data_IF_965220303751
#
_entry.id   IF_965220303751
#
_cell.length_a   1.000
_cell.length_b   1.000
_cell.length_c   1.000
_cell.angle_alpha   90.00
_cell.angle_beta   90.00
_cell.angle_gamma   90.00
#
_symmetry.space_group_name_H-M   'P 1'
#
loop_
_entity.id
_entity.type
_entity.pdbx_description
1 polymer ?
#
# COMPACT_ATOMS: atom_id res chain seq x y z
N UNK A 1 -13.88 -2.77 31.05
CA UNK A 1 -13.74 -1.67 29.24
C UNK A 1 -14.67 -0.64 29.15
N UNK A 2 -14.77 0.21 29.35
CA UNK A 2 -15.95 1.28 28.91
C UNK A 2 -15.57 2.34 27.50
N UNK A 3 -16.55 1.74 26.70
CA UNK A 3 -16.90 2.54 25.59
C UNK A 3 -17.42 4.53 25.44
N UNK A 4 -16.94 4.95 24.62
CA UNK A 4 -17.50 6.27 24.52
C UNK A 4 -18.58 6.32 23.07
N UNK A 5 -19.70 6.32 23.46
CA UNK A 5 -20.84 5.98 22.90
C UNK A 5 -20.61 7.61 21.87
N UNK A 6 -21.70 8.40 21.07
CA UNK A 6 -22.11 9.11 19.85
C UNK A 6 -22.35 10.36 21.34
N UNK A 7 -23.24 9.52 22.50
CA UNK A 7 -23.51 11.33 23.57
C UNK A 7 -22.39 11.68 24.35
N UNK A 8 -21.11 10.67 24.85
CA UNK A 8 -20.07 10.48 25.51
C UNK A 8 -18.83 11.80 24.41
N UNK A 9 -18.87 11.11 23.29
CA UNK A 9 -17.80 11.83 22.53
C UNK A 9 -18.59 13.24 22.05
N UNK A 10 -19.69 13.14 21.67
CA UNK A 10 -20.35 14.98 22.21
C UNK A 10 -20.55 15.58 23.30
N UNK A 11 -20.35 14.87 24.12
CA UNK A 11 -19.91 15.60 25.25
C UNK A 11 -18.47 16.31 25.95
N UNK A 12 -17.77 15.92 25.38
CA UNK A 12 -16.41 15.89 24.94
C UNK A 12 -16.24 16.82 23.94
N UNK A 13 -16.71 17.44 22.71
CA UNK A 13 -16.49 18.31 22.00
C UNK A 13 -17.13 19.40 22.50
N UNK A 14 -18.45 20.01 23.49
CA UNK A 14 -18.92 20.41 23.86
C UNK A 14 -17.86 21.14 25.48
N UNK A 15 -17.79 20.66 26.09
CA UNK A 15 -16.77 20.77 26.98
C UNK A 15 -15.32 20.93 27.03
N UNK A 16 -14.92 22.16 27.01
CA UNK A 16 -13.59 22.41 27.09
C UNK A 16 -12.48 21.83 26.28
N UNK A 17 -12.49 21.35 25.14
CA UNK A 17 -11.69 20.09 24.86
C UNK A 17 -10.60 19.25 25.73
N UNK A 18 -10.95 17.80 25.68
CA UNK A 18 -9.78 16.98 25.51
C UNK A 18 -9.65 16.26 24.36
N UNK A 19 -10.72 15.88 23.85
CA UNK A 19 -10.46 14.96 23.00
C UNK A 19 -11.45 15.71 21.77
N UNK A 20 -10.62 16.12 20.33
CA UNK A 20 -10.65 16.44 19.28
C UNK A 20 -10.70 15.53 17.99
N UNK A 21 -11.40 15.90 17.06
CA UNK A 21 -11.88 15.38 16.21
C UNK A 21 -11.63 16.34 14.91
N UNK A 22 -11.15 16.61 14.00
CA UNK A 22 -11.07 17.84 12.88
C UNK A 22 -10.59 17.37 11.26
N UNK A 23 -11.81 17.82 10.24
CA UNK A 23 -12.87 18.43 10.97
C UNK A 23 -13.77 17.50 11.30
N UNK A 24 -14.99 17.81 12.81
CA UNK A 24 -16.17 17.35 12.90
C UNK A 24 -17.14 17.35 11.65
N UNK A 25 -18.01 16.32 11.89
CA UNK A 25 -19.04 16.12 11.20
C UNK A 25 -20.16 14.90 11.70
N UNK A 26 -21.70 15.33 12.06
CA UNK A 26 -22.32 14.82 13.00
C UNK A 26 -23.20 13.36 11.71
N UNK A 27 -22.58 13.26 10.35
CA UNK A 27 -23.30 12.07 9.64
C UNK A 27 -22.19 11.61 9.99
N UNK A 28 -21.16 11.76 10.38
CA UNK A 28 -19.87 10.53 10.79
C UNK A 28 -19.99 10.40 12.53
N UNK A 29 -20.69 10.57 13.10
CA UNK A 29 -21.06 9.68 14.44
C UNK A 29 -21.81 8.89 14.53
N UNK A 30 -21.08 8.09 14.86
CA UNK A 30 -22.14 6.31 14.85
C UNK A 30 -22.27 6.20 16.59
N UNK A 31 -23.27 5.32 16.70
CA UNK A 31 -23.85 4.98 18.36
C UNK A 31 -22.67 4.61 19.63
N UNK A 32 -21.62 4.09 18.23
CA UNK A 32 -19.97 3.38 19.55
C UNK A 32 -18.60 4.13 19.09
N UNK A 33 -18.57 5.16 18.51
CA UNK A 33 -17.49 5.45 17.31
C UNK A 33 -17.40 6.72 17.09
N UNK A 34 -17.01 7.12 15.67
CA UNK A 34 -16.96 7.79 14.65
C UNK A 34 -16.11 7.41 13.34
N UNK A 35 -16.63 7.49 12.27
CA UNK A 35 -16.37 6.99 10.96
C UNK A 35 -15.31 8.42 10.33
N UNK A 36 -14.23 7.67 10.30
CA UNK A 36 -13.19 8.59 9.38
C UNK A 36 -13.13 7.80 7.93
N UNK A 37 -13.06 9.85 7.40
CA UNK A 37 -13.34 9.95 6.07
C UNK A 37 -11.53 9.66 5.13
N UNK A 38 -11.72 9.44 3.58
CA UNK A 38 -10.34 9.25 2.95
C UNK A 38 -10.21 11.24 2.83
N UNK A 39 -8.77 11.00 3.37
CA UNK A 39 -8.04 12.45 3.37
C UNK A 39 -7.51 12.51 1.99
N UNK A 40 -5.94 13.67 2.00
CA UNK A 40 -6.16 14.04 0.82
C UNK A 40 -4.55 13.33 0.50
N UNK A 41 -4.19 12.84 1.46
CA UNK A 41 -3.07 11.78 0.56
C UNK A 41 -2.91 10.42 0.78
N UNK A 42 -2.04 9.54 -0.30
CA UNK A 42 -2.64 7.57 -0.07
C UNK A 42 -1.13 7.74 -1.12
N UNK A 43 -0.82 6.30 -0.68
CA UNK A 43 0.43 5.47 -1.61
C UNK A 43 -0.16 4.53 -1.77
N UNK A 44 -0.05 3.61 -2.99
CA UNK A 44 -0.55 2.69 -2.98
C UNK A 44 1.10 1.48 -3.63
N UNK A 45 0.80 0.51 -2.75
CA UNK A 45 2.06 -0.58 -2.87
C UNK A 45 2.97 -0.75 -4.58
N UNK A 46 1.86 -0.10 -5.62
CA UNK A 46 2.53 -0.66 -6.75
C UNK A 46 2.99 0.48 -7.34
N UNK A 47 2.77 1.96 -7.17
CA UNK A 47 3.16 2.56 -8.01
C UNK A 47 4.27 3.51 -6.74
N UNK A 48 4.23 3.13 -5.94
CA UNK A 48 4.79 3.61 -4.46
C UNK A 48 5.10 5.67 -4.36
N UNK A 49 4.28 6.00 -5.23
CA UNK A 49 4.17 7.34 -5.33
C UNK A 49 3.14 7.84 -4.48
N UNK A 50 3.64 8.85 -3.69
CA UNK A 50 2.34 9.88 -3.06
C UNK A 50 1.69 10.36 -4.00
N UNK A 51 0.05 10.16 -3.89
CA UNK A 51 -0.59 11.31 -4.95
C UNK A 51 -1.87 11.80 -4.10
N UNK A 52 -1.77 13.14 -4.18
CA UNK A 52 -2.42 13.78 -3.45
C UNK A 52 -3.91 13.72 -4.08
N UNK A 53 -4.89 13.57 -2.90
CA UNK A 53 -6.19 13.29 -3.50
C UNK A 53 -7.20 14.72 -3.14
N UNK A 54 -7.32 15.55 -4.19
CA UNK A 54 -8.71 16.57 -4.03
C UNK A 54 -9.71 16.45 -4.06
N UNK A 55 -10.92 17.21 -4.24
CA UNK A 55 -12.34 16.89 -4.04
C UNK A 55 -12.31 16.51 -5.55
N UNK A 56 -13.60 15.35 -5.52
CA UNK A 56 -14.29 14.38 -6.89
C UNK A 56 -12.48 14.06 -7.13
N UNK A 57 -11.32 13.48 -6.96
CA UNK A 57 -10.69 12.34 -6.96
C UNK A 57 -10.97 10.98 -5.68
N UNK A 58 -10.72 9.70 -6.40
CA UNK A 58 -10.81 8.60 -6.01
C UNK A 58 -9.37 7.48 -6.40
N UNK A 59 -9.44 6.88 -5.29
CA UNK A 59 -7.96 6.09 -4.82
C UNK A 59 -9.04 5.04 -5.45
N UNK A 60 -7.90 3.91 -6.53
CA UNK A 60 -8.43 2.95 -6.61
C UNK A 60 -7.34 1.87 -6.59
N UNK A 61 -7.97 1.11 -5.86
CA UNK A 61 -7.24 -0.31 -5.03
C UNK A 61 -7.22 -1.44 -6.25
N UNK A 62 -6.26 -1.78 -6.93
CA UNK A 62 -7.02 -3.58 -7.60
C UNK A 62 -6.53 -4.55 -6.48
N UNK A 63 -6.79 -5.34 -7.06
CA UNK A 63 -7.18 -6.73 -6.54
C UNK A 63 -5.34 -6.97 -6.17
N UNK A 64 -5.23 -7.72 -4.82
CA UNK A 64 -4.07 -7.63 -4.02
C UNK A 64 -3.50 -6.73 -3.70
N UNK A 65 -3.82 -5.49 -4.06
CA UNK A 65 -3.05 -4.43 -3.80
C UNK A 65 -3.22 -3.49 -2.02
N UNK A 66 -2.41 -3.10 -1.71
CA UNK A 66 -2.52 -2.46 -0.17
C UNK A 66 -2.19 -1.06 -0.83
N UNK A 67 -3.59 0.07 -0.32
CA UNK A 67 -3.19 1.62 -0.07
C UNK A 67 -2.77 1.72 1.57
N UNK A 68 -2.04 2.80 1.14
CA UNK A 68 -2.08 3.69 2.50
C UNK A 68 -2.89 4.93 2.40
N UNK A 69 -3.55 5.06 3.02
CA UNK A 69 -4.49 6.69 2.63
C UNK A 69 -4.75 7.20 4.09
N UNK A 70 -4.39 8.59 3.99
CA UNK A 70 -4.49 9.54 5.49
C UNK A 70 -6.16 9.54 5.69
N UNK A 71 -6.43 9.27 6.90
CA UNK A 71 -7.79 10.09 7.20
C UNK A 71 -7.85 11.57 6.82
N UNK A 72 -8.68 11.96 6.64
CA UNK A 72 -9.22 14.12 6.30
C UNK A 72 -9.12 14.25 7.33
N UNK A 73 -9.49 13.27 8.64
CA UNK A 73 -9.88 13.88 10.15
C UNK A 73 -8.40 13.84 10.83
N UNK A 74 -7.61 14.70 11.37
CA UNK A 74 -7.03 14.57 12.46
C UNK A 74 -7.65 14.59 13.88
N UNK A 75 -7.31 12.96 14.51
CA UNK A 75 -7.94 13.15 15.58
C UNK A 75 -6.88 13.46 16.90
N UNK A 76 -6.96 14.17 17.43
CA UNK A 76 -6.33 14.67 19.11
C UNK A 76 -6.74 14.24 20.28
N UNK A 77 -6.22 13.30 21.02
CA UNK A 77 -6.52 12.60 22.66
C UNK A 77 -5.84 13.58 23.47
N UNK A 78 -6.96 13.41 24.76
CA UNK A 78 -6.60 14.07 26.23
C UNK A 78 -4.92 13.58 26.41
N UNK A 79 -4.92 14.83 26.95
CA UNK A 79 -3.44 15.33 27.60
C UNK A 79 -3.41 14.95 28.39
N UNK A 80 -3.78 14.34 29.32
CA UNK A 80 -4.25 13.36 30.68
C UNK A 80 -4.22 12.06 30.70
N UNK A 81 -4.07 11.38 28.94
CA UNK A 81 -4.24 10.09 29.00
C UNK A 81 -5.37 9.08 29.35
N UNK A 82 -6.80 9.86 29.85
CA UNK A 82 -7.71 9.25 29.82
C UNK A 82 -8.26 8.38 28.49
N UNK A 83 -7.85 8.77 27.56
CA UNK A 83 -8.27 8.22 26.36
C UNK A 83 -7.59 7.40 25.66
N UNK A 84 -8.02 5.96 25.23
CA UNK A 84 -7.21 5.69 24.00
C UNK A 84 -8.53 5.17 23.02
N UNK A 85 -7.75 4.87 21.94
CA UNK A 85 -9.10 4.15 20.69
C UNK A 85 -8.47 2.87 20.05
N UNK A 86 -9.68 2.34 19.25
CA UNK A 86 -9.48 1.42 18.36
C UNK A 86 -10.12 1.91 17.09
N UNK A 87 -8.62 1.64 15.94
CA UNK A 87 -9.70 1.89 14.45
C UNK A 87 -10.11 0.33 13.55
N UNK A 88 -11.13 0.19 13.94
CA UNK A 88 -12.04 -1.16 13.16
C UNK A 88 -12.74 -0.73 11.96
N UNK A 89 -12.57 -2.01 10.72
CA UNK A 89 -13.27 -2.13 9.69
C UNK A 89 -14.75 -1.94 9.80
N UNK A 90 -15.04 -1.33 8.60
CA UNK A 90 -16.51 -0.59 8.34
C UNK A 90 -17.03 -2.59 7.73
N UNK A 91 -17.68 -3.11 7.91
CA UNK A 91 -18.56 -3.99 7.30
C UNK A 91 -18.76 -4.00 6.43
N UNK A 92 -19.10 -3.17 5.52
CA UNK A 92 -19.69 -2.67 3.96
C UNK A 92 -18.67 -2.41 3.45
N UNK A 93 -17.70 -2.29 4.01
CA UNK A 93 -16.42 -2.29 3.21
C UNK A 93 -15.67 -3.59 2.95
N UNK A 94 -15.21 -4.59 4.34
CA UNK A 94 -14.98 -5.78 4.64
C UNK A 94 -15.74 -6.91 3.44
N UNK A 95 -16.72 -6.42 3.67
CA UNK A 95 -17.92 -7.53 2.91
C UNK A 95 -17.72 -7.10 1.25
N UNK A 96 -17.12 -6.04 0.80
CA UNK A 96 -16.15 -6.37 -1.01
C UNK A 96 -14.96 -6.58 -0.75
N UNK A 97 -14.28 -6.95 0.23
CA UNK A 97 -12.94 -7.41 0.31
C UNK A 97 -12.14 -6.74 0.73
N UNK A 98 -12.32 -5.23 0.89
CA UNK A 98 -11.36 -4.14 1.55
C UNK A 98 -11.02 -4.13 2.98
N UNK A 99 -10.44 -4.61 3.44
CA UNK A 99 -9.78 -5.13 4.99
C UNK A 99 -8.68 -4.14 5.26
N UNK A 100 -8.68 -3.30 6.66
CA UNK A 100 -7.68 -3.27 7.34
C UNK A 100 -7.09 -4.04 8.56
N UNK A 101 -6.29 -4.26 9.16
CA UNK A 101 -6.19 -4.86 10.16
C UNK A 101 -6.12 -3.45 11.28
N UNK A 102 -6.95 -4.03 12.48
CA UNK A 102 -6.96 -3.05 13.59
C UNK A 102 -5.40 -2.80 14.25
N UNK A 103 -6.02 -1.14 14.42
CA UNK A 103 -4.91 -0.81 14.91
C UNK A 103 -5.49 0.10 15.87
N UNK A 104 -4.21 0.85 16.90
CA UNK A 104 -4.98 1.42 18.22
C UNK A 104 -4.26 2.89 18.12
N UNK A 105 -4.61 3.67 18.64
CA UNK A 105 -4.74 5.19 18.58
C UNK A 105 -3.99 4.87 20.44
N UNK A 106 -2.60 5.49 19.99
CA UNK A 106 -2.17 5.87 21.45
C UNK A 106 -2.81 7.03 22.63
N UNK A 107 -3.14 7.27 23.80
CA UNK A 107 -3.45 8.26 24.58
C UNK A 107 -2.56 9.20 24.08
N UNK A 108 -3.11 10.49 24.42
CA UNK A 108 -2.25 11.60 23.72
C UNK A 108 -1.97 11.71 22.65
N UNK A 109 -2.17 10.83 21.72
CA UNK A 109 -1.84 11.01 20.41
C UNK A 109 -2.43 12.43 19.38
N UNK A 110 -1.70 13.33 18.78
CA UNK A 110 -2.30 14.10 17.89
C UNK A 110 -1.69 14.00 16.67
N UNK A 111 -2.70 13.28 15.67
CA UNK A 111 -2.64 14.00 14.03
C UNK A 111 -3.77 13.10 13.58
N UNK A 112 -3.10 13.00 11.96
CA UNK A 112 -3.62 12.63 10.98
C UNK A 112 -3.28 11.00 11.08
N UNK A 113 -4.09 10.29 10.83
CA UNK A 113 -4.15 8.86 11.19
C UNK A 113 -3.79 7.73 9.49
N UNK A 114 -2.99 7.29 9.50
CA UNK A 114 -2.49 6.15 8.15
C UNK A 114 -3.18 5.11 8.11
N UNK A 115 -3.95 4.21 7.44
CA UNK A 115 -5.01 3.07 7.28
C UNK A 115 -4.34 2.68 6.46
N UNK A 116 -3.68 1.35 6.26
CA UNK A 116 -3.25 0.47 5.58
C UNK A 116 -4.80 -0.61 5.18
N UNK A 117 -5.14 -0.52 3.74
CA UNK A 117 -6.09 -1.06 3.15
C UNK A 117 -5.58 -1.97 1.85
N UNK A 118 -5.77 -3.38 2.39
CA UNK A 118 -5.93 -4.32 1.51
C UNK A 118 -7.05 -4.85 1.26
N UNK A 119 -6.97 -4.68 -0.35
CA UNK A 119 -8.18 -5.36 -1.22
C UNK A 119 -7.80 -6.94 -1.73
N UNK A 120 -8.49 -7.67 -1.02
CA UNK A 120 -8.19 -9.24 -0.85
C UNK A 120 -9.66 -9.80 -2.16
N UNK A 121 -10.63 -8.98 -3.06
CA UNK A 121 -10.89 -9.38 -3.71
C UNK A 121 -10.46 -9.63 -5.37
N UNK A 122 -11.44 -9.58 -6.05
CA UNK A 122 -10.53 -10.45 -7.50
C UNK A 122 -11.56 -8.58 -8.42
N UNK A 123 -12.22 -8.03 -7.81
CA UNK A 123 -12.40 -6.23 -8.78
C UNK A 123 -11.86 -5.37 -8.01
N UNK A 124 -11.57 -4.15 -8.95
CA UNK A 124 -10.93 -2.97 -8.41
C UNK A 124 -12.19 -2.16 -7.68
N UNK A 125 -11.54 -1.71 -6.36
CA UNK A 125 -12.28 -1.45 -5.39
C UNK A 125 -12.04 0.47 -5.29
N UNK A 126 -12.62 1.65 -5.33
CA UNK A 126 -12.68 2.89 -5.42
C UNK A 126 -13.07 3.47 -3.79
N UNK A 127 -12.67 4.13 -3.75
CA UNK A 127 -12.93 5.01 -2.58
C UNK A 127 -12.39 6.42 -2.90
N UNK A 128 -13.60 7.33 -2.73
CA UNK A 128 -13.60 8.66 -3.12
C UNK A 128 -13.04 9.21 -1.58
N UNK A 129 -12.51 10.46 -2.13
CA UNK A 129 -11.97 11.88 -1.09
C UNK A 129 -13.12 12.07 -0.42
N UNK A 130 -13.19 12.32 1.02
CA UNK A 130 -14.29 12.42 1.78
C UNK A 130 -15.06 11.37 2.31
N UNK A 131 -14.86 10.15 1.65
CA UNK A 131 -15.86 8.86 1.79
C UNK A 131 -15.67 8.30 2.91
N UNK A 132 -16.15 7.95 3.96
CA UNK A 132 -15.98 6.92 5.39
C UNK A 132 -15.44 5.64 4.89
N UNK A 133 -14.22 5.09 5.91
CA UNK A 133 -13.59 3.82 5.13
C UNK A 133 -13.28 3.03 6.33
N UNK A 134 -13.05 3.59 7.23
CA UNK A 134 -12.96 2.82 8.76
C UNK A 134 -13.67 3.77 10.32
N UNK A 135 -13.88 3.37 11.22
CA UNK A 135 -14.23 3.80 12.62
C UNK A 135 -13.06 3.42 13.16
N UNK A 136 -13.49 5.16 13.89
CA UNK A 136 -12.72 4.79 15.65
C UNK A 136 -13.56 4.80 16.59
N UNK A 137 -13.10 3.64 17.46
CA UNK A 137 -14.46 3.54 18.73
C UNK A 137 -12.94 3.48 20.31
N UNK A 138 -13.23 4.66 20.55
CA UNK A 138 -12.96 5.21 21.87
C UNK A 138 -12.82 4.54 23.77
N UNK A 139 -12.08 4.49 24.07
CA UNK A 139 -12.56 3.70 25.26
C UNK A 139 -11.68 4.35 26.51
N UNK A 140 -12.51 4.57 27.68
CA UNK A 140 -12.09 5.53 28.52
C UNK A 140 -10.77 4.15 29.27
N UNK A 141 -9.62 4.56 29.49
CA UNK A 141 -8.36 4.21 30.25
C UNK A 141 -9.57 3.76 31.80
N UNK A 142 -8.88 2.66 32.19
CA UNK A 142 -8.81 2.53 33.80
C UNK A 142 -8.06 3.41 34.59
N UNK A 143 -7.17 3.06 34.15
CA UNK A 143 -5.61 3.86 34.87
C UNK A 143 -5.35 5.12 33.39
N UNK A 144 -4.70 6.21 33.26
CA UNK A 144 -4.27 6.93 32.06
C UNK A 144 -3.00 6.51 32.23
N UNK A 145 -2.49 6.10 30.91
CA UNK A 145 -1.17 5.64 30.90
C UNK A 145 0.17 6.82 31.27
N UNK A 146 1.25 5.97 31.89
CA UNK A 146 2.39 7.17 32.24
C UNK A 146 3.11 7.31 31.17
N UNK A 147 2.75 6.51 29.60
CA UNK A 147 3.84 6.94 29.13
C UNK A 147 3.14 7.84 28.19
N UNK A 148 3.87 8.71 27.32
CA UNK A 148 3.25 9.65 26.58
C UNK A 148 3.55 9.17 25.11
N UNK A 149 2.53 9.93 24.51
CA UNK A 149 2.85 9.42 22.90
C UNK A 149 4.11 10.13 22.25
N UNK A 150 5.31 8.81 21.68
CA UNK A 150 6.38 9.59 20.96
C UNK A 150 6.44 9.62 19.29
N UNK A 151 5.05 9.18 19.26
CA UNK A 151 4.62 8.96 17.23
C UNK A 151 4.13 10.06 17.30
N UNK A 152 5.08 10.51 15.97
CA UNK A 152 4.69 11.85 15.01
C UNK A 152 3.75 11.95 14.26
N UNK A 153 2.34 12.60 14.02
CA UNK A 153 1.99 13.41 13.14
C UNK A 153 2.12 12.47 12.12
N UNK A 154 1.10 11.75 11.14
CA UNK A 154 1.25 11.53 9.59
C UNK A 154 1.87 10.40 9.86
N UNK A 155 2.80 9.91 10.70
CA UNK A 155 3.91 9.08 10.46
C UNK A 155 4.55 8.27 9.19
N UNK A 156 5.53 9.49 9.05
CA UNK A 156 6.44 9.91 8.03
C UNK A 156 6.86 8.27 7.90
N UNK A 157 7.60 7.99 8.76
CA UNK A 157 8.64 6.89 8.53
C UNK A 157 7.52 5.92 8.34
N UNK A 158 6.69 5.16 8.02
CA UNK A 158 5.58 4.37 7.79
C UNK A 158 5.64 4.52 6.71
N UNK A 159 4.83 6.12 6.52
CA UNK A 159 4.40 6.77 4.59
C UNK A 159 5.34 6.50 3.45
N UNK A 160 6.32 7.14 4.13
CA UNK A 160 7.79 7.13 2.83
C UNK A 160 8.95 6.29 2.64
N UNK A 161 9.46 5.91 4.01
CA UNK A 161 10.39 5.19 3.29
C UNK A 161 10.44 3.56 3.20
N UNK A 162 8.86 2.67 3.88
CA UNK A 162 9.23 1.34 3.24
C UNK A 162 8.63 1.26 2.33
N UNK A 163 7.42 1.98 1.94
CA UNK A 163 6.73 1.78 0.67
C UNK A 163 7.03 2.08 -0.68
N UNK A 164 7.71 3.49 -0.53
CA UNK A 164 8.24 3.19 -1.54
C UNK A 164 9.57 2.51 -2.28
N UNK A 165 10.48 2.59 -1.08
CA UNK A 165 11.26 1.20 -1.25
C UNK A 165 10.39 -0.21 -1.77
N UNK A 166 9.44 -0.32 -1.20
CA UNK A 166 8.95 -2.09 -1.60
C UNK A 166 8.08 -1.86 -3.19
N UNK A 167 7.53 -1.04 -3.57
CA UNK A 167 7.14 -0.15 -4.84
C UNK A 167 7.99 -0.20 -5.53
N UNK A 168 9.50 0.32 -5.53
CA UNK A 168 10.13 0.09 -6.42
C UNK A 168 10.85 -1.16 -6.91
N UNK A 169 10.96 -1.54 -5.52
CA UNK A 169 11.38 -3.14 -6.03
C UNK A 169 10.34 -3.73 -6.64
N UNK A 170 9.49 -3.75 -6.35
CA UNK A 170 7.87 -4.56 -7.16
C UNK A 170 7.81 -3.97 -8.57
N UNK A 171 7.90 -2.75 -8.79
CA UNK A 171 8.31 -2.09 -10.23
C UNK A 171 9.45 -2.51 -10.96
N UNK A 172 10.65 -2.87 -10.39
CA UNK A 172 11.72 -3.60 -11.01
C UNK A 172 11.43 -4.84 -10.85
N UNK A 173 11.02 -5.56 -10.17
CA UNK A 173 10.51 -7.08 -10.30
C UNK A 173 9.44 -7.29 -10.99
N UNK A 174 8.61 -6.81 -11.59
CA UNK A 174 7.72 -6.49 -12.57
C UNK A 174 8.16 -6.38 -14.11
N UNK A 175 9.07 -5.61 -14.37
CA UNK A 175 9.91 -5.28 -15.58
C UNK A 175 10.63 -5.69 -15.73
N UNK A 176 11.48 -6.83 -14.91
CA UNK A 176 12.21 -7.69 -15.13
C UNK A 176 11.69 -9.21 -15.75
N UNK A 177 10.39 -9.50 -15.08
CA UNK A 177 9.40 -10.50 -15.62
C UNK A 177 8.73 -10.43 -16.62
N UNK A 178 8.06 -9.47 -17.47
CA UNK A 178 8.19 -8.79 -18.74
C UNK A 178 9.28 -8.98 -19.47
N UNK A 179 10.41 -8.13 -19.67
CA UNK A 179 11.74 -8.50 -20.19
C UNK A 179 12.14 -9.71 -20.35
N UNK A 180 12.08 -10.65 -19.14
CA UNK A 180 12.93 -11.98 -19.25
C UNK A 180 11.86 -12.83 -20.62
N UNK A 181 10.64 -12.46 -20.18
CA UNK A 181 9.78 -13.10 -20.68
C UNK A 181 9.95 -13.43 -22.32
N UNK A 182 9.78 -12.03 -22.35
CA UNK A 182 9.86 -11.11 -24.17
C UNK A 182 10.83 -11.80 -24.71
N UNK A 183 12.30 -11.53 -23.61
CA UNK A 183 13.66 -12.33 -23.96
C UNK A 183 13.38 -13.88 -24.71
N UNK A 184 13.41 -14.51 -23.59
CA UNK A 184 13.04 -16.11 -23.64
C UNK A 184 11.87 -16.47 -24.75
N UNK A 185 11.03 -15.67 -25.38
CA UNK A 185 9.94 -16.05 -26.10
C UNK A 185 10.21 -15.29 -27.54
N UNK A 186 10.80 -14.20 -27.75
CA UNK A 186 11.26 -13.79 -28.96
C UNK A 186 13.16 -13.73 -29.53
N UNK A 187 13.84 -12.95 -28.43
CA UNK A 187 15.06 -12.73 -28.85
C UNK A 187 15.82 -13.95 -28.73
N UNK A 188 15.72 -14.85 -27.58
CA UNK A 188 16.54 -16.54 -27.57
C UNK A 188 16.61 -17.23 -28.59
N UNK A 189 15.08 -17.69 -29.19
CA UNK A 189 15.08 -18.43 -30.96
C UNK A 189 15.38 -17.51 -32.03
N UNK A 190 15.43 -16.54 -32.01
CA UNK A 190 15.82 -15.84 -32.96
C UNK A 190 17.78 -15.70 -33.23
N UNK A 191 18.46 -15.81 -31.92
CA UNK A 191 19.75 -16.37 -31.97
C UNK A 191 19.95 -17.09 -32.49
N UNK A 192 18.97 -18.36 -31.95
CA UNK A 192 19.63 -20.03 -32.29
C UNK A 192 19.33 -19.63 -33.66
N UNK A 193 17.97 -19.24 -34.32
CA UNK A 193 18.17 -19.62 -35.79
C UNK A 193 18.63 -19.03 -36.72
N UNK A 194 19.53 -17.41 -36.60
CA UNK A 194 20.28 -16.84 -37.19
C UNK A 194 21.54 -17.93 -37.40
N UNK A 195 22.26 -17.92 -35.85
CA UNK A 195 23.20 -19.31 -35.40
C UNK A 195 23.02 -20.10 -36.73
N UNK A 196 22.07 -20.94 -36.55
CA UNK A 196 21.73 -22.35 -36.91
C UNK A 196 22.06 -22.09 -38.77
N UNK A 197 21.03 -20.67 -39.27
CA UNK A 197 21.26 -20.49 -40.54
C UNK A 197 22.74 -20.17 -41.11
N UNK A 198 23.29 -19.18 -40.41
CA UNK A 198 24.94 -19.09 -40.38
C UNK A 198 25.81 -20.08 -40.45
N UNK A 199 25.63 -21.11 -39.65
CA UNK A 199 25.99 -22.52 -39.58
C UNK A 199 25.98 -23.22 -41.19
N UNK A 200 24.55 -23.20 -41.48
CA UNK A 200 24.17 -23.78 -42.55
C UNK A 200 24.70 -23.04 -44.39
N UNK A 201 25.14 -21.59 -43.85
CA UNK A 201 25.60 -21.14 -45.12
C UNK A 201 26.65 -21.15 -45.18
N UNK A 202 27.38 -21.28 -44.16
CA UNK A 202 28.97 -21.25 -44.48
C UNK A 202 29.50 -22.63 -44.44
N UNK A 203 29.13 -23.69 -43.61
CA UNK A 203 29.64 -24.90 -43.12
C UNK A 203 28.59 -26.10 -43.08
N UNK A 204 28.02 -26.13 -44.75
CA UNK A 204 26.93 -27.43 -44.75
C UNK A 204 27.43 -28.33 -44.63
N UNK A 205 28.79 -29.20 -45.39
CA UNK A 205 29.61 -30.01 -45.12
C UNK A 205 30.11 -30.42 -43.91
N UNK A 206 30.44 -29.70 -42.87
CA UNK A 206 31.20 -29.46 -41.50
C UNK A 206 29.83 -29.97 -40.67
N UNK A 207 29.74 -30.98 -39.96
CA UNK A 207 28.79 -31.54 -38.93
C UNK A 207 29.56 -30.48 -37.96
N UNK A 208 30.97 -31.48 -37.82
CA UNK A 208 31.37 -30.65 -36.06
C UNK A 208 31.34 -28.63 -35.87
N UNK A 209 31.49 -28.48 -37.00
CA UNK A 209 31.45 -26.99 -36.90
C UNK A 209 29.75 -26.22 -36.98
N UNK A 210 29.11 -26.78 -37.75
CA UNK A 210 27.70 -26.21 -37.34
C UNK A 210 27.29 -26.40 -35.74
N UNK A 211 27.38 -28.10 -34.98
CA UNK A 211 27.29 -28.23 -33.77
C UNK A 211 28.06 -26.72 -32.86
N UNK A 212 29.43 -26.76 -33.29
CA UNK A 212 29.65 -25.56 -32.66
C UNK A 212 29.48 -24.10 -32.51
N UNK A 213 28.70 -23.78 -33.61
CA UNK A 213 28.23 -22.83 -33.94
C UNK A 213 26.93 -22.57 -33.18
N UNK A 214 26.14 -23.71 -33.23
CA UNK A 214 24.99 -23.75 -32.70
C UNK A 214 24.96 -23.27 -30.93
N UNK A 215 25.45 -24.45 -30.21
CA UNK A 215 25.96 -24.23 -28.89
C UNK A 215 26.95 -22.81 -28.52
N UNK A 216 27.61 -22.14 -28.88
CA UNK A 216 27.98 -21.29 -29.27
C UNK A 216 26.93 -20.43 -28.91
N UNK A 217 25.84 -20.05 -29.97
CA UNK A 217 24.75 -19.62 -30.36
C UNK A 217 23.94 -19.26 -29.18
N UNK A 218 23.69 -20.73 -28.57
CA UNK A 218 22.71 -20.72 -27.05
C UNK A 218 23.94 -20.19 -25.77
N UNK A 219 24.91 -20.32 -25.71
CA UNK A 219 25.79 -20.00 -24.79
C UNK A 219 25.83 -18.57 -24.64
N UNK A 220 25.88 -18.10 -25.65
CA UNK A 220 25.30 -16.97 -25.93
C UNK A 220 24.53 -15.84 -24.96
N UNK A 221 23.39 -16.59 -25.93
CA UNK A 221 21.99 -16.25 -25.41
C UNK A 221 21.58 -16.80 -23.76
N UNK A 222 22.58 -17.23 -23.31
CA UNK A 222 22.05 -17.65 -21.85
C UNK A 222 23.00 -16.64 -20.79
N UNK A 223 24.24 -15.70 -21.45
CA UNK A 223 25.18 -15.19 -20.92
C UNK A 223 23.66 -13.76 -21.18
N UNK A 224 24.01 -13.27 -22.03
CA UNK A 224 22.62 -11.91 -22.49
C UNK A 224 21.41 -12.53 -21.13
N UNK A 225 21.08 -13.29 -21.05
CA UNK A 225 19.87 -13.47 -20.11
C UNK A 225 20.40 -13.40 -18.39
N UNK A 226 21.59 -13.87 -18.54
CA UNK A 226 22.41 -13.59 -17.06
C UNK A 226 22.72 -11.66 -16.88
N UNK A 227 23.12 -11.14 -18.05
CA UNK A 227 23.46 -9.53 -17.80
C UNK A 227 22.05 -9.11 -17.20
N UNK A 228 20.75 -9.53 -18.43
CA UNK A 228 19.62 -8.92 -17.81
C UNK A 228 18.76 -8.80 -16.28
N UNK A 229 19.34 -10.56 -15.62
CA UNK A 229 19.18 -10.72 -14.40
C UNK A 229 20.20 -9.42 -13.71
N UNK A 230 21.40 -9.57 -13.65
CA UNK A 230 22.09 -8.51 -12.78
C UNK A 230 21.52 -6.90 -12.98
N UNK A 231 21.13 -6.79 -13.92
CA UNK A 231 20.86 -5.19 -14.37
C UNK A 231 19.59 -4.81 -13.63
N UNK A 232 18.87 -5.84 -12.78
CA UNK A 232 17.23 -6.16 -12.35
C UNK A 232 17.68 -6.33 -11.10
N UNK A 233 18.36 -6.36 -10.30
CA UNK A 233 18.81 -6.86 -9.02
C UNK A 233 19.65 -6.21 -8.32
N UNK A 234 20.24 -4.80 -8.78
CA UNK A 234 20.39 -4.34 -7.92
C UNK A 234 19.67 -3.14 -8.21
#
# INVERSE_FOLDING_TARGET
MSILTDVDIRDYFEKENPLMIKPFSEECLTPVGYDLRAGGKYVTTDDGRQIELHECMKVTIFPKQTALISTLEKVSMPKDRSISALIVSKVSKVSKGLSHVATTIDADWSGNLIIALTNHSSEKIEICHGESFCTVVFFKNLTPSIKPCEKKDGRPDVFFKDLSKKATEALKKKQYTEKSFFYKSFIAPLIVVFGLMFAYLNFADNGYMITGIVTASVAISQLYHSSLIIKYKK
#
